data_IF_796044270784
#
_entry.id   IF_796044270784
#
_cell.length_a   1.000
_cell.length_b   1.000
_cell.length_c   1.000
_cell.angle_alpha   90.00
_cell.angle_beta   90.00
_cell.angle_gamma   90.00
#
_symmetry.space_group_name_H-M   'P 1'
#
loop_
_entity.id
_entity.type
_entity.pdbx_description
1 polymer ?
#
# COMPACT_ATOMS: atom_id res chain seq x y z
N UNK A 1 6.80 8.07 -12.68
CA UNK A 1 7.51 7.07 -11.25
C UNK A 1 6.47 7.87 -10.06
N UNK A 2 6.28 7.56 -9.03
CA UNK A 2 5.79 8.14 -8.00
C UNK A 2 6.45 8.90 -7.20
N UNK A 3 5.76 10.34 -7.28
CA UNK A 3 6.86 11.86 -6.13
C UNK A 3 7.29 11.26 -4.82
N UNK A 4 6.24 10.08 -3.99
CA UNK A 4 6.89 9.09 -2.48
C UNK A 4 8.08 8.77 -3.14
N UNK A 5 8.20 7.71 -4.19
CA UNK A 5 9.10 6.76 -4.50
C UNK A 5 10.31 7.38 -4.78
N UNK A 6 9.93 8.93 -5.34
CA UNK A 6 10.89 9.59 -6.03
C UNK A 6 11.61 10.28 -4.22
N UNK A 7 10.84 10.78 -3.58
CA UNK A 7 11.20 11.61 -2.08
C UNK A 7 11.88 9.91 -1.59
N UNK A 8 11.57 8.94 -1.22
CA UNK A 8 12.10 7.79 -0.83
C UNK A 8 13.62 7.11 -1.12
N UNK A 9 13.63 7.68 -2.92
CA UNK A 9 15.11 7.45 -2.96
C UNK A 9 15.90 8.14 -3.25
N UNK A 10 15.85 9.68 -3.30
CA UNK A 10 16.75 10.87 -3.25
C UNK A 10 17.34 11.10 -1.97
N UNK A 11 16.34 11.19 -0.72
CA UNK A 11 16.39 11.70 0.65
C UNK A 11 15.87 10.74 1.61
N UNK A 12 16.85 10.94 2.49
CA UNK A 12 16.96 10.14 3.72
C UNK A 12 16.61 10.91 4.81
N UNK A 13 15.63 12.20 4.79
CA UNK A 13 15.20 13.04 4.99
C UNK A 13 13.47 12.83 5.54
N UNK A 14 13.18 12.44 6.80
CA UNK A 14 12.04 12.21 7.17
C UNK A 14 11.03 13.37 7.19
N UNK A 15 11.54 14.63 7.10
CA UNK A 15 10.92 15.49 7.31
C UNK A 15 10.46 16.08 6.13
N UNK A 16 10.70 15.86 4.68
CA UNK A 16 10.25 15.65 3.79
C UNK A 16 9.17 14.73 3.24
N UNK A 17 9.39 13.67 3.73
CA UNK A 17 7.98 12.99 3.71
C UNK A 17 6.86 12.83 4.62
N UNK A 18 7.22 13.50 5.50
CA UNK A 18 6.28 13.88 6.49
C UNK A 18 5.47 14.90 6.18
N UNK A 19 5.83 16.28 5.30
CA UNK A 19 5.69 17.66 4.59
C UNK A 19 4.77 16.70 3.53
N UNK A 20 4.95 15.61 2.69
CA UNK A 20 4.58 15.09 1.51
C UNK A 20 3.14 14.48 2.24
N UNK A 21 3.12 13.41 3.26
CA UNK A 21 2.20 12.86 3.69
C UNK A 21 1.06 13.77 4.41
N UNK A 22 1.36 15.03 4.73
CA UNK A 22 0.52 15.94 5.40
C UNK A 22 0.24 16.86 4.47
N UNK A 23 0.40 17.47 3.37
CA UNK A 23 -0.06 17.80 2.05
C UNK A 23 -1.02 16.37 1.48
N UNK A 24 -0.87 15.06 1.37
CA UNK A 24 -1.86 14.14 0.79
C UNK A 24 -3.37 14.28 1.67
N UNK A 25 -2.50 14.27 3.54
CA UNK A 25 -3.80 14.28 4.12
C UNK A 25 -5.03 15.57 4.34
N UNK A 26 -4.04 16.50 4.03
CA UNK A 26 -4.69 17.82 3.61
C UNK A 26 -5.74 17.94 2.27
N UNK A 27 -5.28 17.25 1.51
CA UNK A 27 -6.10 17.14 0.02
C UNK A 27 -7.43 15.99 0.33
N UNK A 28 -7.14 14.56 1.32
CA UNK A 28 -7.83 13.80 1.70
C UNK A 28 -9.22 14.74 2.27
N UNK A 29 -8.95 15.33 3.25
CA UNK A 29 -9.92 15.99 3.81
C UNK A 29 -10.69 17.19 2.92
N UNK A 30 -9.98 17.47 2.02
CA UNK A 30 -10.53 18.59 1.08
C UNK A 30 -11.39 18.26 -0.14
N UNK A 31 -11.02 17.12 -0.47
CA UNK A 31 -11.62 16.15 -1.45
C UNK A 31 -12.69 15.48 -0.71
N UNK A 32 -13.71 15.84 0.30
CA UNK A 32 -14.96 15.02 0.89
C UNK A 32 -14.19 13.66 1.38
N UNK A 33 -13.26 13.34 2.26
CA UNK A 33 -12.47 12.44 2.55
C UNK A 33 -13.18 11.16 1.54
N UNK A 34 -12.58 11.50 0.08
CA UNK A 34 -12.45 10.24 -1.18
C UNK A 34 -11.01 9.62 -0.73
N UNK A 35 -11.57 8.49 -0.93
CA UNK A 35 -10.15 7.74 -0.96
C UNK A 35 -8.92 8.34 -1.85
N UNK A 36 -7.70 8.27 -1.18
CA UNK A 36 -6.60 8.50 -1.72
C UNK A 36 -5.33 7.34 -1.95
N UNK A 37 -5.01 7.21 -2.87
CA UNK A 37 -3.98 5.94 -3.08
C UNK A 37 -2.79 6.42 -4.13
N UNK A 38 -2.03 5.95 -2.77
CA UNK A 38 -0.51 6.35 -3.43
C UNK A 38 0.27 4.76 -3.52
N UNK A 39 0.20 4.68 -4.52
CA UNK A 39 1.01 3.25 -5.26
C UNK A 39 2.64 3.47 -5.06
N UNK A 40 3.23 2.37 -3.90
CA UNK A 40 4.94 2.81 -3.80
C UNK A 40 5.14 1.39 -4.88
N UNK A 41 4.22 0.42 -5.58
CA UNK A 41 4.57 -0.51 -6.02
C UNK A 41 5.47 -1.96 -5.44
N UNK A 42 5.83 -2.25 -6.32
CA UNK A 42 6.98 -3.99 -5.81
C UNK A 42 7.65 -3.47 -5.10
N UNK A 43 8.62 -2.52 -5.11
CA UNK A 43 9.77 -2.56 -4.47
C UNK A 43 10.13 -1.08 -4.09
N UNK A 44 10.05 -0.90 -2.66
CA UNK A 44 9.95 0.38 -1.82
C UNK A 44 11.32 1.03 -1.54
N UNK A 45 11.96 1.67 -2.00
CA UNK A 45 13.95 2.63 -1.52
C UNK A 45 12.97 2.70 0.09
N UNK A 46 14.27 2.54 0.70
CA UNK A 46 14.24 3.03 2.13
C UNK A 46 12.89 2.53 2.60
N UNK A 47 12.20 1.45 2.36
CA UNK A 47 10.95 0.73 3.11
C UNK A 47 11.30 1.01 4.82
N UNK A 48 12.32 1.05 5.10
CA UNK A 48 12.64 0.72 6.87
C UNK A 48 12.43 2.26 7.54
N UNK A 49 12.93 3.09 6.71
CA UNK A 49 12.47 4.58 7.01
C UNK A 49 10.92 4.97 6.80
N UNK A 50 10.09 4.47 6.19
CA UNK A 50 9.04 5.03 5.64
C UNK A 50 8.04 4.21 7.02
N UNK A 51 8.17 2.90 7.23
CA UNK A 51 7.46 2.02 8.36
C UNK A 51 7.67 2.57 9.61
N UNK A 52 9.06 2.79 9.87
CA UNK A 52 9.48 3.62 10.90
C UNK A 52 8.55 4.95 11.43
N UNK A 53 8.60 6.07 10.48
CA UNK A 53 7.68 7.07 10.73
C UNK A 53 6.60 7.17 10.85
N UNK A 54 5.86 5.67 9.82
CA UNK A 54 4.13 5.49 10.10
C UNK A 54 3.95 4.58 11.44
N UNK A 55 5.04 3.94 11.96
CA UNK A 55 5.03 3.14 13.38
C UNK A 55 4.34 1.96 13.08
N UNK A 56 5.01 0.90 12.06
CA UNK A 56 4.47 0.26 11.71
C UNK A 56 6.03 -0.84 12.32
N UNK A 57 6.02 -1.84 12.96
CA UNK A 57 6.76 -2.50 13.36
C UNK A 57 7.31 -3.74 12.42
N UNK A 58 8.00 -4.73 12.74
CA UNK A 58 7.78 -6.01 12.21
C UNK A 58 7.04 -6.81 12.80
N UNK A 59 6.83 -6.54 14.05
CA UNK A 59 5.72 -7.31 15.18
C UNK A 59 4.37 -6.93 15.06
N UNK A 60 3.88 -5.88 13.96
CA UNK A 60 2.59 -5.63 13.65
C UNK A 60 2.02 -6.24 12.69
N UNK A 61 0.91 -7.15 13.50
CA UNK A 61 0.13 -7.58 12.80
C UNK A 61 -1.02 -6.49 12.06
N UNK A 62 -1.18 -7.51 11.09
CA UNK A 62 -2.01 -6.43 10.07
C UNK A 62 -3.51 -6.01 10.70
N UNK A 63 -4.28 -5.24 10.53
CA UNK A 63 -5.63 -5.27 11.33
C UNK A 63 -6.57 -5.54 10.92
N UNK A 64 -6.73 -5.90 9.47
CA UNK A 64 -7.54 -6.44 8.36
C UNK A 64 -6.59 -7.38 7.80
N UNK A 65 -7.02 -8.61 7.06
CA UNK A 65 -6.64 -9.19 6.62
C UNK A 65 -7.47 -10.16 6.09
N UNK A 66 -7.59 -10.28 4.59
CA UNK A 66 -8.47 -10.93 3.81
C UNK A 66 -7.99 -11.50 2.57
N UNK A 67 -8.24 -13.19 2.71
CA UNK A 67 -7.79 -13.87 1.99
C UNK A 67 -8.52 -14.86 1.04
N UNK A 68 -9.01 -14.59 -0.12
CA UNK A 68 -9.56 -15.26 -1.61
C UNK A 68 -8.73 -15.89 -2.54
N UNK A 69 -9.56 -17.11 -2.99
CA UNK A 69 -9.05 -17.35 -4.28
C UNK A 69 -9.82 -16.86 -5.91
N UNK A 70 -9.02 -16.94 -6.79
CA UNK A 70 -9.33 -16.35 -8.06
C UNK A 70 -8.87 -17.18 -9.02
N UNK A 71 -9.44 -18.26 -9.28
CA UNK A 71 -9.11 -19.26 -9.94
C UNK A 71 -7.64 -20.35 -9.34
N UNK A 72 -6.87 -20.16 -10.02
CA UNK A 72 -5.87 -21.18 -9.44
C UNK A 72 -4.66 -19.88 -8.55
N UNK A 73 -5.05 -18.80 -7.98
CA UNK A 73 -4.35 -17.58 -8.22
C UNK A 73 -5.16 -17.20 -6.54
N UNK A 74 -4.32 -17.00 -5.42
CA UNK A 74 -4.77 -16.78 -3.88
C UNK A 74 -4.52 -15.36 -3.87
N UNK A 75 -4.95 -14.73 -3.46
CA UNK A 75 -5.37 -13.33 -3.03
C UNK A 75 -5.01 -13.01 -1.46
N UNK A 76 -4.13 -12.36 -1.40
CA UNK A 76 -4.06 -11.62 0.51
C UNK A 76 -3.93 -9.95 0.05
N UNK A 77 -4.95 -9.85 0.73
CA UNK A 77 -4.73 -8.17 1.69
C UNK A 77 -5.12 -8.09 2.57
N UNK A 78 -3.42 -7.06 3.24
CA UNK A 78 -3.17 -7.23 4.65
C UNK A 78 -3.59 -5.13 4.67
N UNK A 79 -3.88 -5.23 5.69
CA UNK A 79 -4.39 -3.27 5.88
C UNK A 79 -3.73 -3.74 7.56
N UNK A 80 -2.84 -1.98 7.46
CA UNK A 80 -2.19 -1.99 8.59
C UNK A 80 -2.47 -0.57 8.82
N UNK A 81 -2.97 -0.46 10.13
CA UNK A 81 -2.78 1.00 10.74
C UNK A 81 -1.76 1.88 10.70
N UNK A 82 -1.97 3.37 10.56
CA UNK A 82 -0.54 3.77 10.74
C UNK A 82 -0.47 5.05 12.23
N UNK A 83 0.26 5.84 12.27
CA UNK A 83 0.02 6.71 13.45
C UNK A 83 -0.70 7.78 12.85
N UNK A 84 -1.17 8.17 11.69
CA UNK A 84 -1.98 9.28 11.28
C UNK A 84 -2.77 8.78 10.74
N UNK A 85 -3.89 9.95 11.13
CA UNK A 85 -5.38 8.90 11.04
C UNK A 85 -5.71 8.95 9.56
N UNK A 86 -6.83 7.62 9.53
CA UNK A 86 -7.29 7.50 7.80
C UNK A 86 -6.37 6.89 7.29
N UNK A 87 -4.98 6.92 7.34
CA UNK A 87 -3.68 6.20 6.71
C UNK A 87 -3.53 4.94 6.80
N UNK A 88 -3.65 4.51 6.03
CA UNK A 88 -3.16 2.99 5.92
C UNK A 88 -2.25 2.56 4.95
N UNK A 89 -1.05 1.52 5.33
CA UNK A 89 -0.45 0.99 4.43
C UNK A 89 -0.92 -0.35 4.08
N UNK A 90 -0.84 -0.28 3.03
CA UNK A 90 -1.64 -1.46 1.82
C UNK A 90 -1.21 -2.66 1.49
N UNK A 91 -1.07 -3.84 1.75
CA UNK A 91 -0.15 -5.10 0.75
C UNK A 91 -0.84 -5.88 0.43
N UNK A 92 -1.25 -5.58 -1.12
CA UNK A 92 -1.66 -6.78 -1.77
C UNK A 92 -0.99 -7.68 -2.25
N UNK A 93 -0.71 -9.21 -2.11
CA UNK A 93 -0.48 -11.08 -2.60
C UNK A 93 -0.65 -11.28 -3.14
N UNK A 94 -0.23 -11.62 -4.23
CA UNK A 94 -0.58 -12.51 -5.34
C UNK A 94 -0.02 -13.93 -5.09
N UNK A 95 -0.21 -15.28 -4.68
CA UNK A 95 0.42 -16.73 -4.93
C UNK A 95 -0.26 -17.48 -5.81
N UNK A 96 0.54 -17.43 -7.16
CA UNK A 96 0.67 -18.26 -8.10
C UNK A 96 0.89 -19.76 -8.18
N UNK A 97 1.53 -20.55 -9.38
CA UNK A 97 1.95 -21.41 -9.42
C UNK A 97 3.60 -21.46 -9.77
N UNK A 98 4.50 -22.23 -9.29
CA UNK A 98 5.50 -22.32 -9.02
C UNK A 98 6.88 -21.04 -8.65
N UNK A 99 6.49 -20.83 -7.73
CA UNK A 99 7.41 -19.15 -7.40
C UNK A 99 7.06 -18.48 -7.59
N UNK A 100 5.71 -18.17 -8.46
CA UNK A 100 5.37 -17.12 -9.39
C UNK A 100 4.51 -16.00 -7.92
N UNK A 101 5.31 -15.50 -7.36
CA UNK A 101 4.52 -14.54 -6.17
C UNK A 101 4.59 -13.03 -6.03
N UNK A 102 3.88 -12.24 -5.99
CA UNK A 102 4.29 -10.67 -5.61
C UNK A 102 3.39 -9.72 -4.74
N UNK A 103 4.18 -8.63 -4.26
CA UNK A 103 3.47 -7.95 -3.73
C UNK A 103 3.50 -6.22 -4.13
N UNK A 104 2.21 -5.90 -3.92
CA UNK A 104 2.61 -4.54 -4.06
C UNK A 104 1.88 -3.59 -3.26
N UNK A 105 3.01 -2.54 -2.54
CA UNK A 105 2.25 -2.33 -1.79
C UNK A 105 1.75 -1.07 -1.78
N UNK A 106 1.30 -0.05 -1.08
CA UNK A 106 0.37 1.27 -1.20
C UNK A 106 0.01 1.58 0.24
N UNK A 107 0.19 3.49 0.19
CA UNK A 107 -0.30 3.89 0.92
C UNK A 107 -1.61 4.54 0.47
N UNK A 108 -2.67 4.13 1.81
CA UNK A 108 -4.05 5.12 1.32
C UNK A 108 -4.99 5.57 2.21
N UNK A 109 -5.09 6.82 2.18
CA UNK A 109 -6.38 7.79 2.76
C UNK A 109 -7.76 7.00 2.50
N UNK A 110 -7.88 6.49 3.53
CA UNK A 110 -9.39 6.14 3.74
C UNK A 110 -10.39 6.04 4.73
N UNK A 111 -11.67 6.63 4.72
CA UNK A 111 -12.17 7.09 5.87
C UNK A 111 -13.57 5.69 6.09
N UNK A 112 -12.92 4.36 5.36
CA UNK A 112 -14.04 3.31 5.40
C UNK A 112 -13.12 2.09 4.82
N UNK A 113 -12.66 1.44 5.91
CA UNK A 113 -11.79 0.29 5.18
C UNK A 113 -12.32 -0.87 4.81
N UNK A 114 -14.06 -1.07 5.17
CA UNK A 114 -14.47 -2.23 4.73
C UNK A 114 -14.63 -2.00 3.31
N UNK A 115 -14.90 -0.73 3.11
CA UNK A 115 -15.36 -0.27 1.30
C UNK A 115 -14.27 -0.11 0.46
N UNK A 116 -13.09 0.04 1.35
CA UNK A 116 -11.56 0.16 0.52
C UNK A 116 -11.32 -1.55 0.51
N UNK A 117 -11.60 -2.16 1.61
CA UNK A 117 -11.53 -3.74 1.30
C UNK A 117 -12.27 -4.14 0.17
N UNK A 118 -13.53 -3.93 -0.49
CA UNK A 118 -14.09 -4.46 -1.03
C UNK A 118 -13.72 -4.25 -2.71
N UNK A 119 -13.25 -2.97 -2.65
CA UNK A 119 -12.53 -2.21 -3.87
C UNK A 119 -11.16 -2.54 -4.73
N UNK A 120 -9.84 -3.39 -2.99
CA UNK A 120 -9.03 -4.23 -3.30
C UNK A 120 -9.31 -5.26 -3.95
N UNK A 121 -10.58 -6.17 -3.64
CA UNK A 121 -10.43 -7.23 -4.09
C UNK A 121 -10.91 -7.17 -5.42
N UNK A 122 -11.87 -6.06 -5.96
CA UNK A 122 -11.95 -6.13 -6.76
C UNK A 122 -11.24 -5.69 -7.98
N UNK A 123 -10.27 -4.91 -7.94
CA UNK A 123 -9.24 -4.82 -8.01
C UNK A 123 -8.15 -5.70 -8.64
N UNK A 124 -7.74 -6.87 -7.50
CA UNK A 124 -7.08 -7.73 -7.71
C UNK A 124 -7.69 -9.00 -8.47
N UNK A 125 -9.61 -8.99 -8.54
CA UNK A 125 -9.57 -9.88 -9.46
C UNK A 125 -9.38 -9.94 -11.07
N UNK A 126 -9.35 -8.46 -11.38
CA UNK A 126 -9.01 -7.99 -12.89
C UNK A 126 -7.69 -7.51 -13.03
N UNK A 127 -6.73 -7.84 -11.88
CA UNK A 127 -5.09 -7.57 -12.07
C UNK A 127 -4.59 -8.63 -11.80
N UNK A 128 -3.24 -8.57 -12.64
CA UNK A 128 -2.17 -9.56 -12.49
C UNK A 128 -1.08 -9.19 -11.93
N UNK A 129 -1.03 -8.90 -10.68
CA UNK A 129 0.33 -8.06 -10.13
C UNK A 129 1.77 -9.34 -10.65
N UNK A 130 1.52 -10.04 -10.53
CA UNK A 130 2.55 -11.23 -10.34
C UNK A 130 3.58 -10.60 -11.68
N UNK A 131 2.45 -11.23 -13.15
CA UNK A 131 3.17 -10.40 -14.42
C UNK A 131 3.47 -9.19 -14.08
N UNK A 132 3.16 -8.04 -13.73
CA UNK A 132 3.42 -6.91 -13.77
C UNK A 132 5.00 -6.75 -12.62
N UNK A 133 4.84 -7.74 -12.03
CA UNK A 133 6.22 -7.02 -11.02
C UNK A 133 7.79 -7.89 -12.15
N UNK A 134 7.51 -8.98 -12.91
CA UNK A 134 8.37 -9.45 -13.36
C UNK A 134 8.47 -8.35 -14.64
N UNK A 135 7.81 -7.75 -15.26
CA UNK A 135 7.65 -6.21 -16.50
C UNK A 135 8.25 -5.54 -15.57
N UNK A 136 8.01 -5.06 -14.31
CA UNK A 136 8.80 -3.91 -13.40
C UNK A 136 10.38 -4.18 -13.43
N UNK A 137 10.93 -5.39 -13.62
CA UNK A 137 12.14 -5.54 -13.33
C UNK A 137 13.28 -5.21 -14.46
#
# INVERSE_FOLDING_TARGET
MNELIKILRDYDNDDIIKDFLLDKELEFYNNDMKDIIISLGFYIPNYNILTSLLEIHDSVDPTETEMFANGPITNVINIYHTNISYLYLVRREQFGLRDEDAIITELVFSNNTKELMNKLKIDLCNRNIVRESKQSL
#
